data_IF_536281552087
#
_entry.id   IF_536281552087
#
_cell.length_a   1.000
_cell.length_b   1.000
_cell.length_c   1.000
_cell.angle_alpha   90.00
_cell.angle_beta   90.00
_cell.angle_gamma   90.00
#
_symmetry.space_group_name_H-M   'P 1'
#
loop_
_entity.id
_entity.type
_entity.pdbx_description
1 polymer ?
#
# COMPACT_ATOMS: atom_id res chain seq x y z
N UNK A 1 36.69 -4.56 -16.54
CA UNK A 1 35.32 -4.23 -16.51
C UNK A 1 34.54 -5.51 -15.62
N UNK A 2 33.68 -5.29 -15.05
CA UNK A 2 33.44 -6.35 -13.79
C UNK A 2 31.63 -6.40 -14.44
N UNK A 3 31.11 -7.53 -15.59
CA UNK A 3 29.66 -7.07 -15.54
C UNK A 3 28.72 -7.23 -14.18
N UNK A 4 27.55 -6.61 -14.14
CA UNK A 4 27.08 -6.61 -12.95
C UNK A 4 26.60 -8.14 -12.66
N UNK A 5 26.27 -8.80 -11.69
CA UNK A 5 25.75 -10.19 -11.28
C UNK A 5 24.46 -9.87 -12.07
N UNK A 6 23.73 -11.01 -12.29
CA UNK A 6 22.15 -11.33 -12.05
C UNK A 6 21.57 -11.21 -10.59
N UNK A 7 20.77 -10.47 -10.46
CA UNK A 7 20.14 -10.37 -9.20
C UNK A 7 19.03 -12.13 -8.86
N UNK A 8 19.50 -12.88 -8.27
CA UNK A 8 18.53 -14.46 -7.91
C UNK A 8 17.14 -13.77 -8.00
N UNK A 9 16.16 -14.41 -8.22
CA UNK A 9 15.08 -14.09 -8.01
C UNK A 9 14.14 -14.49 -7.20
N UNK A 10 14.81 -14.07 -5.98
CA UNK A 10 13.96 -14.02 -4.78
C UNK A 10 12.96 -13.05 -4.74
N UNK A 11 11.70 -13.38 -4.62
CA UNK A 11 10.16 -12.85 -5.47
C UNK A 11 9.61 -11.56 -4.67
N UNK A 12 10.90 -10.86 -3.90
CA UNK A 12 10.22 -9.59 -2.79
C UNK A 12 10.92 -8.23 -3.59
N UNK A 13 9.68 -7.85 -4.55
CA UNK A 13 10.01 -6.32 -4.89
C UNK A 13 9.93 -5.24 -3.99
N UNK A 14 10.87 -4.66 -3.94
CA UNK A 14 10.89 -3.48 -2.77
C UNK A 14 10.58 -2.36 -3.88
N UNK A 15 9.36 -1.51 -4.07
CA UNK A 15 9.40 -0.29 -4.86
C UNK A 15 9.27 0.87 -3.78
N UNK A 16 9.89 2.12 -4.26
CA UNK A 16 9.62 3.37 -3.60
C UNK A 16 9.26 4.31 -4.72
N UNK A 17 8.37 5.21 -4.17
CA UNK A 17 7.60 6.20 -5.30
C UNK A 17 7.52 7.21 -4.54
N UNK A 18 8.62 8.72 -4.78
CA UNK A 18 8.46 9.84 -4.25
C UNK A 18 7.07 11.16 -4.91
N UNK A 19 6.83 11.37 -4.27
CA UNK A 19 5.35 12.18 -4.40
C UNK A 19 5.39 13.44 -4.11
N UNK A 20 4.82 14.67 -4.21
CA UNK A 20 4.94 15.91 -3.66
C UNK A 20 3.56 15.83 -2.96
N UNK A 21 3.31 17.35 -2.69
CA UNK A 21 1.73 17.41 -2.25
C UNK A 21 1.15 17.55 -2.85
N UNK A 22 0.64 16.34 -4.33
CA UNK A 22 -0.04 16.12 -4.62
C UNK A 22 -0.44 14.09 -4.02
N UNK A 23 -1.46 14.62 -3.28
CA UNK A 23 -1.91 13.18 -2.39
C UNK A 23 -2.63 12.59 -3.59
N UNK A 24 -3.40 13.62 -4.53
CA UNK A 24 -4.66 12.25 -5.28
C UNK A 24 -3.48 11.45 -6.46
N UNK A 25 -2.41 12.07 -7.31
CA UNK A 25 -1.13 11.24 -7.34
C UNK A 25 -0.73 10.30 -6.97
N UNK A 26 -0.43 10.27 -5.30
CA UNK A 26 -0.52 8.97 -4.35
C UNK A 26 -1.52 8.04 -4.46
N UNK A 27 -2.91 8.89 -4.10
CA UNK A 27 -3.66 7.76 -3.93
C UNK A 27 -3.99 6.72 -5.31
N UNK A 28 -3.58 7.65 -6.20
CA UNK A 28 -3.75 6.65 -7.57
C UNK A 28 -2.81 5.51 -7.78
N UNK A 29 -1.63 5.77 -7.36
CA UNK A 29 -0.45 5.37 -7.42
C UNK A 29 -0.81 4.10 -6.79
N UNK A 30 -0.89 4.00 -5.42
CA UNK A 30 -1.10 3.23 -4.60
C UNK A 30 -2.33 2.18 -4.68
N UNK A 31 -3.34 3.15 -4.96
CA UNK A 31 -4.59 2.06 -5.04
C UNK A 31 -4.57 1.56 -6.51
N UNK A 32 -4.05 2.02 -7.59
CA UNK A 32 -3.41 0.97 -8.52
C UNK A 32 -2.62 -0.29 -8.11
N UNK A 33 -1.72 -0.57 -7.68
CA UNK A 33 -0.57 -1.39 -6.94
C UNK A 33 -1.65 -2.17 -6.04
N UNK A 34 -2.35 -1.70 -5.07
CA UNK A 34 -3.07 -2.76 -4.00
C UNK A 34 -4.34 -3.52 -5.05
N UNK A 35 -5.08 -3.22 -6.11
CA UNK A 35 -5.92 -3.12 -7.03
C UNK A 35 -5.25 -4.57 -7.75
N UNK A 36 -3.86 -4.30 -8.55
CA UNK A 36 -3.77 -5.08 -9.49
C UNK A 36 -3.09 -6.62 -8.36
N UNK A 37 -2.74 -6.62 -7.08
CA UNK A 37 -2.63 -7.15 -6.15
C UNK A 37 -3.99 -8.39 -6.12
N UNK A 38 -4.88 -7.73 -5.61
CA UNK A 38 -6.09 -7.79 -4.71
C UNK A 38 -6.82 -8.83 -6.34
N UNK A 39 -6.51 -8.27 -7.57
CA UNK A 39 -6.79 -9.08 -8.78
C UNK A 39 -6.07 -10.33 -9.02
N UNK A 40 -4.97 -10.26 -8.43
CA UNK A 40 -4.19 -11.84 -8.49
C UNK A 40 -4.66 -13.02 -7.35
N UNK A 41 -5.52 -11.98 -6.61
CA UNK A 41 -5.91 -13.00 -5.25
C UNK A 41 -4.71 -12.73 -3.99
N UNK A 42 -4.01 -11.99 -4.04
CA UNK A 42 -3.24 -11.27 -3.22
C UNK A 42 -3.80 -10.75 -2.04
N UNK A 43 -3.02 -11.27 -0.67
CA UNK A 43 -3.35 -10.11 0.41
C UNK A 43 -2.84 -8.71 0.47
N UNK A 44 -3.54 -8.02 0.56
CA UNK A 44 -2.82 -6.31 0.26
C UNK A 44 -3.50 -5.88 2.01
N UNK A 45 -1.97 -5.01 2.27
CA UNK A 45 -1.97 -4.26 3.26
C UNK A 45 -1.66 -2.53 3.28
N UNK A 46 -2.29 -1.48 3.85
CA UNK A 46 -1.81 -0.54 3.12
C UNK A 46 -1.91 0.60 4.96
N UNK A 47 -0.80 1.59 4.92
CA UNK A 47 -0.52 1.77 6.45
C UNK A 47 -0.71 3.56 6.12
N UNK A 48 -1.82 4.17 6.62
CA UNK A 48 -1.82 5.42 5.62
C UNK A 48 -2.55 5.91 6.80
N UNK A 49 -2.61 7.47 6.59
CA UNK A 49 -2.93 9.06 7.67
C UNK A 49 -4.74 8.76 7.20
N UNK A 50 -5.63 9.16 7.77
CA UNK A 50 -7.00 9.03 7.17
C UNK A 50 -7.45 9.79 6.00
N UNK A 51 -6.64 10.67 5.78
CA UNK A 51 -6.93 11.66 4.69
C UNK A 51 -6.55 10.50 3.32
N UNK A 52 -4.98 10.06 3.89
CA UNK A 52 -4.83 9.08 2.21
C UNK A 52 -5.73 7.60 2.12
N UNK A 53 -5.53 7.32 3.63
CA UNK A 53 -6.69 6.00 3.23
C UNK A 53 -8.06 6.26 2.79
N UNK A 54 -9.05 7.33 3.44
CA UNK A 54 -10.28 7.86 2.12
C UNK A 54 -9.92 7.63 0.39
N UNK A 55 -8.90 8.33 0.59
CA UNK A 55 -8.09 8.98 -0.91
C UNK A 55 -7.82 7.40 -2.03
N UNK A 56 -7.09 6.48 -1.38
CA UNK A 56 -6.75 5.28 -1.87
C UNK A 56 -8.31 4.56 -2.16
N UNK A 57 -8.85 4.45 -1.14
CA UNK A 57 -10.61 3.66 -0.85
C UNK A 57 -11.47 4.26 -2.32
N UNK A 58 -11.37 5.67 -2.30
CA UNK A 58 -12.28 6.11 -3.16
C UNK A 58 -11.37 5.66 -4.65
N UNK A 59 -10.20 5.75 -4.92
CA UNK A 59 -9.53 5.29 -6.05
C UNK A 59 -9.84 3.64 -5.97
N UNK A 60 -9.95 2.88 -5.02
CA UNK A 60 -9.94 1.58 -5.30
C UNK A 60 -11.54 1.08 -5.98
N UNK A 61 -12.34 1.78 -5.10
CA UNK A 61 -13.60 1.56 -5.94
C UNK A 61 -13.73 2.13 -7.06
N UNK A 62 -13.06 3.22 -7.79
CA UNK A 62 -12.80 3.84 -8.86
C UNK A 62 -12.60 2.93 -10.04
N UNK A 63 -11.30 1.91 -9.36
CA UNK A 63 -10.98 0.64 -10.28
C UNK A 63 -12.34 -1.09 -10.09
N UNK A 64 -13.02 -0.32 -9.30
CA UNK A 64 -14.22 -1.45 -9.27
C UNK A 64 -13.79 -2.66 -8.28
N UNK A 65 -12.69 -2.05 -7.60
CA UNK A 65 -12.52 -3.05 -6.10
C UNK A 65 -14.09 -3.46 -5.12
N UNK A 66 -14.57 -4.73 -5.28
CA UNK A 66 -15.33 -5.06 -4.19
C UNK A 66 -14.21 -5.11 -2.54
N UNK A 67 -14.19 -3.57 -1.48
CA UNK A 67 -13.66 -3.67 -0.60
C UNK A 67 -14.43 -4.51 0.34
N UNK A 68 -15.79 -4.65 0.35
CA UNK A 68 -16.45 -5.45 1.32
C UNK A 68 -15.91 -6.57 1.37
N UNK A 69 -16.11 -7.17 0.06
CA UNK A 69 -15.74 -8.71 0.37
C UNK A 69 -13.89 -8.90 0.06
N UNK A 70 -12.96 -8.07 0.00
CA UNK A 70 -11.95 -8.36 0.08
C UNK A 70 -11.64 -8.46 1.57
N UNK A 71 -12.36 -7.29 2.05
CA UNK A 71 -12.17 -7.56 3.95
C UNK A 71 -12.73 -8.27 4.34
N UNK A 72 -14.14 -8.95 4.05
CA UNK A 72 -14.52 -10.09 4.77
C UNK A 72 -13.77 -11.74 4.71
N UNK A 73 -12.73 -11.51 3.15
CA UNK A 73 -12.06 -12.60 2.88
C UNK A 73 -10.72 -12.40 3.79
N UNK A 74 -10.21 -11.47 4.25
CA UNK A 74 -9.19 -10.93 4.89
C UNK A 74 -7.82 -10.74 3.77
N UNK A 75 -8.26 -10.25 2.21
CA UNK A 75 -7.22 -9.83 1.83
C UNK A 75 -6.95 -8.51 1.57
N UNK A 76 -7.96 -7.67 2.29
CA UNK A 76 -7.40 -6.05 2.41
C UNK A 76 -7.64 -5.52 4.11
N UNK A 77 -6.60 -5.27 4.31
CA UNK A 77 -5.62 -4.34 5.69
C UNK A 77 -5.98 -3.08 5.48
N UNK A 78 -6.29 -1.89 6.07
CA UNK A 78 -6.03 -0.85 5.90
C UNK A 78 -5.77 0.01 7.53
N UNK A 79 -4.61 0.53 7.83
CA UNK A 79 -4.62 0.13 8.85
C UNK A 79 -3.73 2.18 9.31
N UNK A 80 -4.42 3.01 10.85
CA UNK A 80 -4.20 3.96 10.65
C UNK A 80 -2.18 4.14 10.49
N UNK A 81 -1.59 5.19 10.00
CA UNK A 81 -0.08 5.41 10.14
C UNK A 81 -0.19 6.14 11.75
N UNK A 82 -0.59 6.91 12.02
CA UNK A 82 -0.30 7.46 13.09
C UNK A 82 -0.67 6.67 14.49
N UNK A 83 -1.67 5.86 14.46
CA UNK A 83 -2.11 4.78 15.38
C UNK A 83 -0.71 3.75 15.27
N UNK A 84 -0.99 3.11 14.11
CA UNK A 84 0.55 1.95 14.18
C UNK A 84 1.55 2.51 14.99
N UNK A 85 1.92 3.57 13.93
CA UNK A 85 3.56 3.99 14.64
C UNK A 85 3.62 3.96 16.35
N UNK A 86 2.24 4.69 16.59
CA UNK A 86 2.65 4.18 18.14
C UNK A 86 2.65 3.67 19.29
N UNK A 87 1.98 1.89 18.28
CA UNK A 87 2.47 0.74 18.85
C UNK A 87 3.62 0.39 19.23
N UNK A 88 5.07 1.26 18.71
CA UNK A 88 5.95 0.40 18.64
C UNK A 88 6.85 1.66 18.89
N UNK A 89 6.70 2.88 19.04
CA UNK A 89 7.58 4.63 19.80
C UNK A 89 7.89 4.29 21.12
N UNK A 90 8.73 3.96 21.57
CA UNK A 90 9.40 4.30 23.14
C UNK A 90 9.43 5.87 23.57
N UNK A 91 8.56 6.28 24.38
CA UNK A 91 8.96 8.21 24.47
C UNK A 91 8.67 8.72 23.09
N UNK A 92 8.20 8.40 22.19
CA UNK A 92 8.27 9.12 20.68
C UNK A 92 9.49 8.87 20.14
N UNK A 93 10.45 7.75 20.56
CA UNK A 93 11.45 7.32 19.46
C UNK A 93 11.00 6.03 18.76
N UNK A 94 11.16 6.00 17.87
CA UNK A 94 11.10 4.81 16.72
C UNK A 94 12.18 3.73 17.22
#
# INVERSE_FOLDING_TARGET
MTAPRPVSPDGHQHLVQFYGTDALALARCVGRYLWDGLKQGQGVVAIATPEHSRAITRELKRLGADLEAAAHSGRIVLLDAGRTLSRFLVEGWP
#
